data_IF_189781534699
#
_entry.id   IF_189781534699
#
_cell.length_a   1.000
_cell.length_b   1.000
_cell.length_c   1.000
_cell.angle_alpha   90.00
_cell.angle_beta   90.00
_cell.angle_gamma   90.00
#
_symmetry.space_group_name_H-M   'P 1'
#
loop_
_entity.id
_entity.type
_entity.pdbx_description
1 polymer ?
#
# COMPACT_ATOMS: atom_id res chain seq x y z
N UNK A 1 -12.79 18.33 25.95
CA UNK A 1 -13.48 17.23 25.20
C UNK A 1 -13.32 18.10 23.74
N UNK A 2 -13.04 17.55 23.13
CA UNK A 2 -12.80 18.09 21.49
C UNK A 2 -13.96 17.42 20.82
N UNK A 3 -14.88 17.91 19.92
CA UNK A 3 -15.61 18.01 18.82
C UNK A 3 -16.11 16.95 18.02
N UNK A 4 -16.83 15.96 18.25
CA UNK A 4 -16.83 14.84 17.37
C UNK A 4 -16.95 15.72 16.13
N UNK A 5 -16.22 15.92 15.23
CA UNK A 5 -16.58 16.15 13.50
C UNK A 5 -17.99 15.60 12.99
N UNK A 6 -19.65 16.40 13.06
CA UNK A 6 -20.09 15.70 12.67
C UNK A 6 -19.63 15.48 11.02
N UNK A 7 -19.85 14.15 10.26
CA UNK A 7 -20.19 13.82 8.98
C UNK A 7 -21.19 13.99 8.16
N UNK A 8 -21.11 15.23 7.41
CA UNK A 8 -22.53 14.70 6.72
C UNK A 8 -22.76 13.22 6.21
N UNK A 9 -24.10 12.61 6.21
CA UNK A 9 -24.46 11.37 5.78
C UNK A 9 -23.88 10.78 4.10
N UNK A 10 -23.86 11.97 3.49
CA UNK A 10 -23.29 11.97 1.87
C UNK A 10 -21.92 11.81 1.81
N UNK A 11 -20.74 12.38 2.50
CA UNK A 11 -19.87 12.33 3.02
C UNK A 11 -19.16 10.32 3.85
N UNK A 12 -20.14 9.88 4.70
CA UNK A 12 -19.90 8.54 5.32
C UNK A 12 -20.17 7.88 4.22
N UNK A 13 -21.42 7.66 3.28
CA UNK A 13 -21.48 7.22 2.45
C UNK A 13 -20.46 7.16 1.34
N UNK A 14 -20.00 7.96 0.97
CA UNK A 14 -19.19 8.19 -0.12
C UNK A 14 -17.86 7.49 0.70
N UNK A 15 -17.58 7.60 2.06
CA UNK A 15 -15.91 6.98 2.79
C UNK A 15 -16.69 5.25 2.21
N UNK A 16 -17.67 4.97 2.72
CA UNK A 16 -17.94 3.65 2.70
C UNK A 16 -18.00 2.94 1.49
N UNK A 17 -18.67 3.33 0.54
CA UNK A 17 -18.28 3.26 -0.90
C UNK A 17 -16.98 2.85 -1.09
N UNK A 18 -16.13 4.03 -1.13
CA UNK A 18 -14.76 3.39 -1.36
C UNK A 18 -14.22 2.92 -0.44
N UNK A 19 -14.58 2.35 0.50
CA UNK A 19 -14.00 1.57 1.45
C UNK A 19 -13.89 -0.05 0.96
N UNK A 20 -15.46 -0.02 0.51
CA UNK A 20 -15.86 -1.40 0.44
C UNK A 20 -15.53 -1.84 -1.50
N UNK A 21 -15.07 -0.85 -2.02
CA UNK A 21 -14.30 -0.98 -3.58
C UNK A 21 -13.11 -1.18 -3.47
N UNK A 22 -12.50 -0.64 -2.39
CA UNK A 22 -11.28 -0.80 -2.06
C UNK A 22 -10.87 -2.84 -1.50
N UNK A 23 -11.81 -2.83 -0.59
CA UNK A 23 -11.46 -4.11 -0.05
C UNK A 23 -11.80 -5.25 -1.03
N UNK A 24 -12.94 -4.91 -1.84
CA UNK A 24 -13.45 -5.82 -3.19
C UNK A 24 -12.47 -5.84 -3.85
N UNK A 25 -11.58 -5.10 -4.52
CA UNK A 25 -10.75 -4.81 -5.45
C UNK A 25 -9.42 -5.47 -4.85
N UNK A 26 -9.11 -5.23 -3.57
CA UNK A 26 -7.76 -5.89 -2.57
C UNK A 26 -8.29 -7.44 -3.34
N UNK A 27 -9.37 -8.05 -2.35
CA UNK A 27 -10.18 -9.40 -2.32
C UNK A 27 -9.57 -10.25 -3.84
N UNK A 28 -10.05 -9.62 -4.88
CA UNK A 28 -10.12 -9.78 -6.18
C UNK A 28 -8.81 -9.81 -7.19
N UNK A 29 -8.02 -8.90 -6.78
CA UNK A 29 -6.78 -8.52 -7.04
C UNK A 29 -5.86 -9.66 -6.04
N UNK A 30 -5.74 -9.73 -5.17
CA UNK A 30 -4.49 -10.23 -4.19
C UNK A 30 -5.35 -11.38 -3.40
N UNK A 31 -6.31 -11.12 -2.99
CA UNK A 31 -6.13 -11.84 -1.38
C UNK A 31 -7.11 -13.57 -2.11
N UNK A 32 -7.93 -13.62 -3.06
CA UNK A 32 -8.44 -14.81 -3.82
C UNK A 32 -6.94 -15.22 -4.40
N UNK A 33 -6.36 -15.07 -5.65
CA UNK A 33 -5.45 -15.66 -6.45
C UNK A 33 -4.38 -16.28 -4.99
N UNK A 34 -4.34 -15.43 -4.34
CA UNK A 34 -2.83 -15.56 -3.20
C UNK A 34 -3.17 -16.91 -2.50
N UNK A 35 -4.80 -16.68 -1.89
CA UNK A 35 -5.33 -17.54 -1.00
C UNK A 35 -5.17 -19.05 -1.76
N UNK A 36 -5.71 -19.19 -2.87
CA UNK A 36 -5.95 -20.70 -3.90
C UNK A 36 -3.97 -20.75 -3.87
N UNK A 37 -3.33 -19.86 -3.77
CA UNK A 37 -1.63 -20.34 -4.56
C UNK A 37 -1.30 -20.92 -2.90
N UNK A 38 -1.86 -20.60 -1.46
CA UNK A 38 -1.10 -20.69 -0.33
C UNK A 38 -1.30 -21.94 0.13
N UNK A 39 -2.38 -22.55 -0.46
CA UNK A 39 -2.88 -24.24 -0.66
C UNK A 39 -1.68 -24.85 -1.09
N UNK A 40 -1.88 -24.62 -2.53
CA UNK A 40 -0.30 -25.39 -3.68
C UNK A 40 0.69 -25.45 -2.96
N UNK A 41 1.15 -24.13 -2.30
CA UNK A 41 2.72 -23.88 -1.48
C UNK A 41 2.65 -24.70 -0.30
N UNK A 42 1.57 -25.23 0.25
CA UNK A 42 1.42 -26.07 1.46
C UNK A 42 1.53 -27.15 1.33
N UNK A 43 1.27 -27.57 0.16
CA UNK A 43 1.11 -29.11 -0.14
C UNK A 43 2.70 -29.47 -1.45
N UNK A 44 3.12 -28.92 -2.06
CA UNK A 44 3.80 -28.89 -3.12
C UNK A 44 5.21 -28.46 -2.89
N UNK A 45 4.86 -27.60 -1.74
CA UNK A 45 6.28 -26.99 -1.31
C UNK A 45 6.88 -25.87 -2.68
N UNK A 46 5.97 -25.60 -3.39
CA UNK A 46 6.17 -24.47 -4.62
C UNK A 46 5.54 -23.77 -4.86
N UNK A 47 5.83 -22.25 -5.48
CA UNK A 47 4.74 -21.46 -5.86
C UNK A 47 4.14 -21.09 -7.10
N UNK A 48 4.94 -22.36 -7.82
CA UNK A 48 4.23 -22.05 -9.11
C UNK A 48 5.79 -22.33 -9.79
N UNK A 49 5.27 -21.47 -11.46
CA UNK A 49 6.45 -21.86 -12.62
C UNK A 49 7.10 -20.24 -12.14
N UNK A 50 8.41 -20.19 -12.80
CA UNK A 50 8.95 -19.08 -12.88
C UNK A 50 8.32 -18.14 -14.39
N UNK A 51 8.07 -16.84 -13.71
CA UNK A 51 7.84 -16.03 -14.80
C UNK A 51 9.24 -15.66 -16.09
N UNK A 52 10.38 -16.14 -15.60
CA UNK A 52 11.30 -15.94 -16.92
C UNK A 52 11.77 -17.37 -17.56
N UNK A 53 11.53 -18.55 -16.66
CA UNK A 53 12.08 -19.75 -17.39
C UNK A 53 10.86 -20.92 -17.22
N UNK A 54 9.77 -20.48 -16.72
CA UNK A 54 8.51 -20.99 -16.98
C UNK A 54 8.63 -22.40 -16.13
N UNK A 55 8.53 -23.65 -16.93
CA UNK A 55 8.74 -25.05 -16.79
C UNK A 55 10.42 -25.39 -17.44
N UNK A 56 10.79 -24.82 -17.68
CA UNK A 56 12.97 -24.85 -18.13
C UNK A 56 13.41 -25.04 -17.29
N UNK A 57 14.41 -25.94 -17.58
CA UNK A 57 15.40 -26.49 -16.28
C UNK A 57 16.30 -25.16 -16.35
N UNK A 58 16.49 -24.06 -16.70
CA UNK A 58 17.73 -22.96 -17.34
C UNK A 58 16.97 -22.00 -17.73
N UNK A 59 17.45 -20.52 -17.49
CA UNK A 59 16.75 -19.22 -18.09
C UNK A 59 16.95 -18.92 -19.30
N UNK A 60 16.02 -18.50 -20.49
CA UNK A 60 16.46 -18.16 -21.78
C UNK A 60 17.47 -17.42 -21.58
N UNK A 61 18.62 -17.83 -23.17
CA UNK A 61 19.57 -16.70 -23.64
C UNK A 61 19.43 -15.26 -23.33
N UNK A 62 20.02 -14.53 -22.82
CA UNK A 62 19.89 -13.08 -22.51
C UNK A 62 19.68 -12.33 -24.41
N UNK A 63 18.48 -11.90 -24.41
CA UNK A 63 18.51 -11.28 -25.61
C UNK A 63 17.29 -10.40 -25.35
N UNK A 64 16.77 -9.49 -26.77
CA UNK A 64 15.92 -8.64 -26.74
C UNK A 64 14.45 -9.42 -26.62
N UNK A 65 14.68 -10.71 -27.16
CA UNK A 65 13.08 -11.32 -27.35
C UNK A 65 13.02 -11.93 -25.51
N UNK A 66 13.82 -12.57 -24.60
CA UNK A 66 13.69 -12.42 -23.73
C UNK A 66 13.07 -11.46 -22.77
N UNK A 67 13.55 -10.31 -22.72
CA UNK A 67 13.43 -8.87 -22.47
C UNK A 67 11.88 -8.56 -22.34
N UNK A 68 11.95 -8.54 -23.68
CA UNK A 68 10.61 -8.49 -24.07
C UNK A 68 9.26 -9.38 -23.51
N UNK A 69 9.88 -10.91 -23.39
CA UNK A 69 8.27 -11.46 -23.03
C UNK A 69 8.62 -11.57 -21.41
N UNK A 70 9.49 -11.18 -20.88
CA UNK A 70 9.34 -11.00 -19.41
C UNK A 70 8.44 -9.78 -19.22
N UNK A 71 9.03 -8.72 -19.97
CA UNK A 71 8.41 -7.59 -19.72
C UNK A 71 6.63 -7.35 -20.36
N UNK A 72 6.14 -8.21 -21.04
CA UNK A 72 4.73 -8.08 -21.33
C UNK A 72 4.25 -9.30 -20.44
N UNK A 73 4.98 -10.30 -19.61
CA UNK A 73 4.54 -11.50 -18.76
C UNK A 73 4.43 -10.42 -17.51
N UNK A 74 5.40 -9.71 -17.27
CA UNK A 74 5.36 -9.09 -15.77
C UNK A 74 3.98 -7.87 -15.91
N UNK A 75 4.28 -7.18 -16.98
CA UNK A 75 3.02 -6.44 -17.29
C UNK A 75 1.82 -6.86 -16.90
N UNK A 76 1.55 -7.90 -17.40
CA UNK A 76 -0.50 -8.61 -17.58
C UNK A 76 0.01 -9.33 -15.65
N UNK A 77 0.97 -9.81 -15.31
CA UNK A 77 0.79 -9.53 -14.08
C UNK A 77 0.51 -9.02 -12.52
N UNK A 78 1.04 -7.42 -12.94
CA UNK A 78 1.13 -6.60 -12.45
C UNK A 78 -0.09 -5.23 -12.45
N UNK A 79 -0.73 -4.92 -14.05
CA UNK A 79 -1.37 -3.99 -14.17
C UNK A 79 -2.87 -3.42 -13.37
N UNK A 80 -3.51 -4.63 -13.39
CA UNK A 80 -4.08 -4.32 -12.08
C UNK A 80 -4.31 -4.12 -11.04
N UNK A 81 -3.04 -4.62 -10.24
CA UNK A 81 -2.46 -3.70 -8.98
C UNK A 81 -2.30 -2.64 -8.97
N UNK A 82 -1.63 -2.06 -10.07
CA UNK A 82 -1.42 -0.71 -10.22
C UNK A 82 -2.74 0.34 -10.63
N UNK A 83 -3.38 0.09 -11.09
CA UNK A 83 -5.10 0.71 -11.44
C UNK A 83 -5.47 0.89 -9.91
N UNK A 84 -5.74 -0.25 -9.21
CA UNK A 84 -6.21 -0.46 -8.14
C UNK A 84 -5.54 0.72 -6.64
N UNK A 85 -4.28 0.81 -7.09
CA UNK A 85 -3.07 1.64 -5.80
C UNK A 85 -3.13 2.97 -6.82
N UNK A 86 -3.20 3.31 -8.02
CA UNK A 86 -4.09 4.11 -8.47
C UNK A 86 -5.21 4.86 -7.97
N UNK A 87 -6.36 4.30 -7.97
CA UNK A 87 -7.57 4.50 -7.08
C UNK A 87 -7.68 4.84 -5.74
N UNK A 88 -7.18 3.98 -4.94
CA UNK A 88 -6.27 4.33 -3.46
C UNK A 88 -6.31 5.38 -3.46
N UNK A 89 -4.87 5.84 -4.36
CA UNK A 89 -4.24 6.96 -3.97
C UNK A 89 -5.15 8.55 -4.36
N UNK A 90 -6.21 8.15 -5.72
CA UNK A 90 -6.69 9.45 -6.16
C UNK A 90 -8.06 9.64 -4.90
N UNK A 91 -8.78 8.50 -4.48
CA UNK A 91 -9.73 8.22 -3.42
C UNK A 91 -9.23 9.12 -1.91
N UNK A 92 -8.09 8.08 -1.88
CA UNK A 92 -7.35 8.85 -0.57
C UNK A 92 -7.74 10.50 -0.40
N UNK A 93 -7.62 11.02 -1.50
CA UNK A 93 -7.01 12.75 -1.74
C UNK A 93 -8.90 12.67 -1.53
N UNK A 94 -9.59 12.42 -2.57
CA UNK A 94 -11.10 13.14 -2.34
C UNK A 94 -11.77 12.37 -1.57
N UNK A 95 -12.09 11.53 -0.79
CA UNK A 95 -12.97 10.99 0.06
C UNK A 95 -12.75 11.06 1.01
N UNK A 96 -11.61 11.15 1.37
CA UNK A 96 -11.20 11.06 3.35
C UNK A 96 -10.38 12.41 3.17
N UNK A 97 -11.46 12.96 4.84
CA UNK A 97 -11.17 14.36 4.89
C UNK A 97 -10.06 14.54 5.64
N UNK A 98 -9.53 15.80 5.60
CA UNK A 98 -8.27 16.59 5.97
C UNK A 98 -8.11 16.12 7.77
N UNK A 99 -9.37 16.05 8.38
CA UNK A 99 -9.12 16.20 9.79
C UNK A 99 -9.65 14.83 10.03
N UNK A 100 -9.57 13.69 9.56
CA UNK A 100 -9.54 12.60 9.80
C UNK A 100 -7.75 12.43 9.28
N UNK A 101 -7.22 12.83 8.40
CA UNK A 101 -5.90 12.44 8.43
C UNK A 101 -4.90 13.20 8.92
N UNK A 102 -5.38 14.35 9.53
CA UNK A 102 -4.43 14.90 10.54
C UNK A 102 -4.49 13.81 12.05
N UNK A 103 -5.41 13.88 12.45
CA UNK A 103 -5.87 12.88 13.82
C UNK A 103 -5.33 11.61 13.52
N UNK A 104 -5.10 11.11 12.29
CA UNK A 104 -4.67 9.40 12.84
C UNK A 104 -3.02 9.23 12.04
N UNK A 105 -2.94 9.56 11.12
CA UNK A 105 -1.65 9.71 10.46
C UNK A 105 -0.80 11.18 10.63
N UNK A 106 -1.40 11.94 10.77
CA UNK A 106 -0.62 13.30 10.32
C UNK A 106 0.44 13.83 11.33
N UNK A 107 0.06 12.99 12.88
CA UNK A 107 1.27 13.64 13.73
C UNK A 107 2.51 12.70 13.40
N UNK A 108 4.06 13.33 13.58
CA UNK A 108 4.75 13.16 13.72
C UNK A 108 5.46 11.91 14.50
N UNK A 109 4.57 11.22 15.14
CA UNK A 109 4.27 10.07 16.31
C UNK A 109 4.68 8.93 15.77
N UNK A 110 5.31 8.05 16.74
CA UNK A 110 5.10 6.29 16.39
C UNK A 110 3.94 6.28 16.22
N UNK A 111 2.91 6.48 16.94
CA UNK A 111 1.48 6.17 16.65
C UNK A 111 0.71 6.25 15.17
N UNK A 112 1.05 7.19 14.51
CA UNK A 112 1.07 7.70 12.98
C UNK A 112 1.52 6.68 12.27
N UNK A 113 3.34 6.68 12.35
CA UNK A 113 3.69 5.78 11.62
C UNK A 113 3.10 4.26 11.84
N UNK A 114 3.03 3.85 13.38
CA UNK A 114 2.06 2.43 13.43
C UNK A 114 0.91 1.85 12.68
N UNK A 115 0.41 2.95 12.84
CA UNK A 115 -1.29 2.99 12.06
C UNK A 115 -1.18 2.96 10.83
N UNK A 116 -0.25 3.85 10.05
CA UNK A 116 -0.20 3.76 8.27
C UNK A 116 0.98 2.22 7.79
N UNK A 117 1.69 1.98 9.04
CA UNK A 117 2.42 0.64 8.61
C UNK A 117 1.60 -0.58 8.42
N UNK A 118 0.57 -0.64 9.80
CA UNK A 118 -0.60 -1.69 9.89
C UNK A 118 -1.72 -1.55 8.40
N UNK A 119 -1.42 -0.35 8.33
CA UNK A 119 -2.90 -0.52 7.30
C UNK A 119 -2.30 -1.08 5.46
N UNK A 120 -1.01 -0.74 5.55
CA UNK A 120 -0.35 -1.34 4.16
C UNK A 120 -0.61 -2.95 4.57
N UNK A 121 -0.07 -3.82 5.25
CA UNK A 121 -0.33 -4.83 5.37
C UNK A 121 -1.75 -5.64 4.33
N UNK A 122 -2.90 -5.27 4.69
CA UNK A 122 -3.59 -5.77 3.49
C UNK A 122 -3.90 -5.75 2.25
N UNK A 123 -3.28 -4.63 1.90
CA UNK A 123 -3.10 -4.13 0.47
C UNK A 123 -1.35 -5.24 -0.58
N UNK A 124 -0.72 -6.04 0.53
CA UNK A 124 -0.03 -6.85 -0.35
C UNK A 124 0.67 -6.52 -1.66
N UNK A 125 0.55 -4.81 -1.47
CA UNK A 125 0.92 -4.25 -3.15
C UNK A 125 2.91 -4.19 -3.05
N UNK A 126 3.40 -3.90 -4.05
CA UNK A 126 4.63 -4.20 -4.21
C UNK A 126 4.72 -2.50 -4.44
N UNK A 127 6.24 -2.68 -3.51
CA UNK A 127 6.54 -0.90 -4.11
C UNK A 127 5.92 0.70 -4.77
N UNK A 128 5.90 -0.34 -6.08
CA UNK A 128 5.58 0.42 -7.74
C UNK A 128 4.08 0.84 -7.31
N UNK A 129 3.29 -0.32 -6.53
CA UNK A 129 1.69 -0.16 -6.61
C UNK A 129 1.39 0.41 -5.23
N UNK A 130 2.19 0.53 -4.73
CA UNK A 130 1.93 1.34 -3.53
C UNK A 130 2.19 2.91 -3.34
N UNK A 131 3.41 3.03 -4.38
CA UNK A 131 4.26 5.01 -5.00
C UNK A 131 2.38 5.43 -4.66
N UNK A 132 1.41 5.46 -5.53
CA UNK A 132 0.67 6.51 -5.95
C UNK A 132 -0.09 6.30 -4.66
N UNK A 133 -0.81 5.48 -3.81
CA UNK A 133 -1.16 5.29 -2.63
C UNK A 133 -0.65 6.25 -1.55
N UNK A 134 0.62 5.73 -1.59
CA UNK A 134 1.44 6.68 -0.07
C UNK A 134 1.59 8.58 -0.85
N UNK A 135 1.61 8.67 -2.09
CA UNK A 135 1.79 10.28 -2.48
C UNK A 135 0.47 10.53 -2.33
N UNK A 136 -0.91 9.61 -2.27
CA UNK A 136 -2.02 10.35 -2.16
C UNK A 136 -2.22 10.63 -0.76
N UNK A 137 -1.78 9.49 0.40
CA UNK A 137 -1.68 10.00 2.02
C UNK A 137 -1.15 10.96 2.27
N UNK A 138 0.31 11.33 1.63
CA UNK A 138 1.01 12.43 2.24
C UNK A 138 0.65 13.96 1.24
N UNK A 139 -0.28 14.03 0.12
CA UNK A 139 -1.10 14.75 -0.08
C UNK A 139 -1.99 15.21 0.81
N UNK A 140 -2.75 14.16 1.44
CA UNK A 140 -3.68 14.28 2.25
C UNK A 140 -3.20 14.77 3.03
N UNK A 141 -2.09 14.85 4.07
CA UNK A 141 -1.79 15.48 5.11
C UNK A 141 -1.10 14.56 5.97
N UNK A 142 -1.00 13.18 5.54
CA UNK A 142 0.24 12.54 6.63
C UNK A 142 1.45 12.49 6.56
N UNK A 143 1.87 12.40 7.92
CA UNK A 143 2.93 13.02 8.00
C UNK A 143 4.34 12.03 7.88
N UNK A 144 5.59 12.08 7.65
CA UNK A 144 6.38 11.96 6.44
C UNK A 144 6.71 10.09 7.11
N UNK A 145 6.85 10.00 8.14
CA UNK A 145 7.04 8.58 8.64
C UNK A 145 5.95 7.76 8.36
N UNK A 146 4.59 8.19 8.52
CA UNK A 146 3.51 7.50 8.15
C UNK A 146 3.46 7.39 7.20
N UNK A 147 3.60 7.94 6.07
CA UNK A 147 3.58 7.68 4.63
C UNK A 147 4.97 6.48 4.31
N UNK A 148 5.98 6.90 4.61
CA UNK A 148 7.13 6.42 4.53
C UNK A 148 6.87 4.38 5.32
N UNK A 149 6.32 4.42 6.12
CA UNK A 149 5.29 3.54 6.90
C UNK A 149 4.57 2.17 5.93
N UNK A 150 3.40 3.50 5.73
CA UNK A 150 2.64 2.58 4.56
C UNK A 150 3.15 1.90 3.15
N UNK A 151 4.54 2.70 2.84
CA UNK A 151 4.88 2.48 1.45
C UNK A 151 6.14 1.45 1.74
N UNK A 152 6.76 0.73 2.68
CA UNK A 152 7.74 -0.15 3.30
C UNK A 152 6.65 -1.05 3.90
N UNK A 153 5.99 -0.91 4.20
CA UNK A 153 4.95 -1.83 5.04
C UNK A 153 4.36 -2.79 4.44
N UNK A 154 4.13 -2.25 2.99
CA UNK A 154 3.56 -3.03 1.96
C UNK A 154 4.30 -4.39 1.83
N UNK A 155 5.23 -4.25 0.82
CA UNK A 155 6.52 -5.02 0.51
C UNK A 155 6.87 -6.03 2.10
N UNK A 156 7.37 -5.19 3.06
CA UNK A 156 8.15 -5.79 4.01
C UNK A 156 7.35 -6.71 4.78
N UNK A 157 6.00 -6.72 5.10
CA UNK A 157 4.86 -6.73 6.11
C UNK A 157 4.06 -7.93 5.02
N UNK A 158 4.32 -8.32 3.82
CA UNK A 158 3.46 -8.56 3.26
C UNK A 158 2.79 -10.28 3.93
N UNK A 159 1.51 -10.27 3.99
CA UNK A 159 1.45 -11.76 4.44
C UNK A 159 1.38 -13.05 3.43
N UNK A 160 1.13 -12.24 2.33
CA UNK A 160 1.14 -13.97 1.39
C UNK A 160 2.74 -13.99 1.00
N UNK A 161 3.33 -13.09 1.05
CA UNK A 161 5.15 -13.35 0.99
C UNK A 161 5.47 -14.38 2.27
N UNK A 162 5.26 -14.08 3.29
CA UNK A 162 5.70 -14.90 4.85
C UNK A 162 5.09 -16.16 4.70
N UNK A 163 3.61 -16.51 4.22
CA UNK A 163 2.96 -17.60 4.01
C UNK A 163 3.96 -18.70 2.91
N UNK A 164 4.17 -18.22 1.56
CA UNK A 164 4.78 -18.59 0.75
C UNK A 164 6.15 -18.87 1.12
N UNK A 165 7.02 -18.06 2.20
CA UNK A 165 8.38 -18.15 2.32
C UNK A 165 8.47 -19.37 3.68
N UNK A 166 7.61 -19.60 4.15
CA UNK A 166 7.35 -20.23 5.55
C UNK A 166 7.01 -21.78 4.56
N UNK A 167 6.66 -22.04 3.99
CA UNK A 167 6.19 -23.09 2.86
C UNK A 167 7.54 -23.94 2.36
N UNK A 168 7.61 -22.76 1.30
CA UNK A 168 9.35 -23.21 0.84
C UNK A 168 10.40 -23.15 1.22
N UNK A 169 11.08 -21.95 2.16
CA UNK A 169 12.54 -21.62 2.95
C UNK A 169 12.15 -22.16 3.89
N UNK A 170 11.16 -22.55 4.73
CA UNK A 170 11.04 -22.47 6.52
C UNK A 170 10.66 -21.61 7.01
N UNK A 171 9.76 -21.53 8.53
CA UNK A 171 9.49 -20.63 9.17
C UNK A 171 10.67 -19.64 9.64
N UNK A 172 12.41 -19.97 9.99
CA UNK A 172 12.78 -19.20 10.37
C UNK A 172 12.94 -17.99 9.38
N UNK A 173 13.41 -18.30 8.21
CA UNK A 173 13.37 -16.92 7.07
C UNK A 173 12.00 -16.16 7.61
N UNK A 174 10.81 -16.70 7.79
CA UNK A 174 9.47 -15.84 7.77
C UNK A 174 10.28 -14.92 9.00
N UNK A 175 10.38 -15.77 10.24
CA UNK A 175 10.54 -14.73 11.48
C UNK A 175 11.69 -13.57 11.08
N UNK A 176 12.58 -13.75 10.70
CA UNK A 176 13.66 -12.92 10.12
C UNK A 176 13.13 -11.67 9.37
N UNK A 177 12.14 -11.98 8.36
CA UNK A 177 11.64 -11.22 7.36
C UNK A 177 10.34 -10.60 8.25
N UNK A 178 10.06 -10.70 9.67
CA UNK A 178 8.91 -10.13 10.29
C UNK A 178 9.30 -9.12 11.19
N UNK A 179 10.82 -9.78 11.94
CA UNK A 179 11.52 -8.99 12.77
C UNK A 179 12.19 -7.62 11.82
N UNK A 180 12.89 -7.96 10.91
CA UNK A 180 13.57 -7.27 10.19
C UNK A 180 12.77 -6.08 9.31
N UNK A 181 11.46 -6.54 8.81
CA UNK A 181 10.59 -5.89 8.33
C UNK A 181 9.62 -4.69 9.17
N UNK A 182 9.28 -5.34 10.57
CA UNK A 182 8.81 -4.31 11.74
C UNK A 182 9.80 -3.67 11.89
N UNK A 183 11.00 -3.46 12.18
CA UNK A 183 11.84 -2.71 12.46
C UNK A 183 12.32 -1.66 11.15
N UNK A 184 12.43 -1.92 9.83
CA UNK A 184 12.56 -0.82 8.88
C UNK A 184 11.31 -0.37 8.64
N UNK A 185 10.24 -0.84 9.12
CA UNK A 185 8.29 -0.52 8.71
C UNK A 185 8.35 0.53 10.04
N UNK A 186 8.52 0.38 11.41
CA UNK A 186 8.01 1.02 12.44
C UNK A 186 9.47 1.80 12.71
N UNK A 187 10.43 1.44 12.91
CA UNK A 187 11.75 2.01 13.58
C UNK A 187 12.46 2.76 12.52
N UNK A 188 12.74 2.24 11.00
CA UNK A 188 13.10 3.96 10.31
C UNK A 188 12.20 4.48 9.41
N UNK A 189 11.35 4.21 9.31
CA UNK A 189 10.49 5.24 8.56
C UNK A 189 9.92 6.07 9.80
N UNK A 190 9.77 5.77 11.09
CA UNK A 190 9.56 6.70 12.22
C UNK A 190 10.46 7.88 12.42
N UNK A 191 12.05 6.72 12.65
CA UNK A 191 13.48 7.56 12.75
C UNK A 191 13.50 8.88 11.51
N UNK A 192 13.40 8.26 10.37
CA UNK A 192 13.42 9.12 8.97
C UNK A 192 12.28 10.18 9.08
N UNK A 193 10.85 9.62 9.16
CA UNK A 193 10.22 10.98 9.33
C UNK A 193 10.47 12.03 10.10
N UNK A 194 11.17 11.87 11.38
CA UNK A 194 11.85 12.70 12.27
C UNK A 194 13.07 13.33 11.91
N UNK A 195 13.83 13.17 11.26
CA UNK A 195 14.77 13.61 10.26
C UNK A 195 14.69 14.59 9.42
N UNK A 196 13.37 14.52 8.69
CA UNK A 196 13.15 15.39 7.49
C UNK A 196 11.99 16.58 8.23
N UNK A 197 12.32 17.99 8.18
CA UNK A 197 11.70 19.03 8.88
C UNK A 197 10.17 18.98 8.25
N UNK A 198 9.56 19.02 9.48
CA UNK A 198 7.79 18.50 8.77
C UNK A 198 7.70 19.93 7.84
N UNK A 199 7.57 20.15 7.11
CA UNK A 199 6.73 21.90 6.35
C UNK A 199 5.41 21.77 7.15
N UNK A 200 5.12 21.68 8.34
CA UNK A 200 3.07 22.49 8.48
C UNK A 200 2.57 22.45 6.93
N UNK A 201 1.98 21.26 6.24
CA UNK A 201 1.46 21.70 5.19
C UNK A 201 0.47 22.78 5.23
N UNK A 202 0.26 23.87 5.03
CA UNK A 202 -0.52 25.17 5.02
C UNK A 202 -2.06 24.45 4.62
N UNK A 203 -2.84 25.29 5.51
CA UNK A 203 -3.78 24.54 5.53
C UNK A 203 -5.09 24.95 3.63
N UNK A 204 -5.07 24.40 3.38
CA UNK A 204 -5.38 24.32 1.85
C UNK A 204 -6.61 25.90 2.17
N UNK A 205 -6.25 26.73 1.06
CA UNK A 205 -7.17 27.91 1.47
C UNK A 205 -9.19 27.43 1.27
N UNK A 206 -10.28 27.56 1.83
CA UNK A 206 -11.29 26.76 1.43
C UNK A 206 -11.49 27.20 0.17
N UNK A 207 -12.61 26.45 -0.01
CA UNK A 207 -13.26 26.39 -1.63
C UNK A 207 -13.08 27.90 -2.12
N UNK A 208 -12.68 28.20 -3.69
CA UNK A 208 -12.52 29.94 -3.30
C UNK A 208 -14.00 30.09 -3.40
N UNK A 209 -14.10 31.34 -2.57
CA UNK A 209 -14.96 32.17 -2.55
C UNK A 209 -15.40 33.03 -3.81
N UNK A 210 -16.21 32.32 -4.98
CA UNK A 210 -16.89 33.17 -6.02
C UNK A 210 -17.84 34.55 -5.05
N UNK A 211 -17.08 35.05 -5.26
CA UNK A 211 -17.32 36.83 -5.05
C UNK A 211 -18.57 36.47 -6.26
N UNK A 212 -19.85 37.11 -5.24
CA UNK A 212 -20.80 37.22 -6.26
C UNK A 212 -20.58 38.27 -7.76
N UNK A 213 -20.58 37.98 -8.77
CA UNK A 213 -19.94 38.88 -10.07
C UNK A 213 -21.12 39.59 -9.93
N UNK A 214 -20.55 40.72 -9.29
CA UNK A 214 -21.31 41.91 -9.41
C UNK A 214 -21.30 42.86 -10.69
N UNK A 215 -22.36 42.28 -11.45
CA UNK A 215 -22.34 43.10 -13.07
C UNK A 215 -21.89 42.41 -14.19
#
# INVERSE_FOLDING_TARGET
MRPLVRLDPATVWGIAVFVLLIAAGLYYVKWNPYYHRAFTAAHTHSIGTSIVSGTAAAPPAVGWQAAWSYAVAYFKAVWQAIILGLLIGAGVQVLVPRTWMSRLVGQSGFASTAIAGFAAVPSMMCTCCAAPAAVGLARSGASRGATLAYWLGNPMLNPATMIFMGFVLGWNWVVLRIVVGAALVLGVAHWAGGLVAEKAHPAHPGPPTIAPQVE
#
